data_IF_058748791894
#
_entry.id   IF_058748791894
#
_cell.length_a   1.000
_cell.length_b   1.000
_cell.length_c   1.000
_cell.angle_alpha   90.00
_cell.angle_beta   90.00
_cell.angle_gamma   90.00
#
_symmetry.space_group_name_H-M   'P 1'
#
loop_
_entity.id
_entity.type
_entity.pdbx_description
1 polymer ?
#
# COMPACT_ATOMS: atom_id res chain seq x y z
N UNK A 1 23.97 6.63 -8.30
CA UNK A 1 22.93 6.24 -9.59
C UNK A 1 21.92 5.78 -8.68
N UNK A 2 20.25 6.58 -8.78
CA UNK A 2 19.37 6.08 -8.05
C UNK A 2 18.53 4.83 -8.66
N UNK A 3 17.91 3.44 -8.26
CA UNK A 3 17.19 2.93 -8.80
C UNK A 3 16.06 3.10 -8.08
N UNK A 4 15.98 3.48 -7.12
CA UNK A 4 14.46 2.90 -6.46
C UNK A 4 14.79 4.66 -5.50
N UNK A 5 13.48 4.85 -5.56
CA UNK A 5 12.94 6.02 -4.41
C UNK A 5 12.03 5.43 -3.33
N UNK A 6 12.39 6.19 -2.32
CA UNK A 6 11.68 5.42 -1.11
C UNK A 6 10.75 6.46 -0.14
N UNK A 7 9.54 6.70 0.41
CA UNK A 7 8.81 7.94 0.70
C UNK A 7 8.82 7.16 2.06
N UNK A 8 9.52 8.05 3.28
CA UNK A 8 9.12 7.81 4.58
C UNK A 8 7.74 8.38 5.39
N UNK A 9 7.91 8.31 6.59
CA UNK A 9 6.32 8.11 7.51
C UNK A 9 7.10 9.37 8.12
N UNK A 10 8.52 10.03 8.32
CA UNK A 10 8.73 11.17 8.68
C UNK A 10 8.73 12.58 7.89
N UNK A 11 8.91 12.34 6.35
CA UNK A 11 9.01 12.91 5.05
C UNK A 11 10.10 12.87 5.03
N UNK A 12 10.81 11.79 4.91
CA UNK A 12 12.25 12.01 4.07
C UNK A 12 12.22 11.02 2.65
N UNK A 13 12.60 12.14 1.96
CA UNK A 13 12.54 11.10 0.43
C UNK A 13 13.96 10.08 0.47
N UNK A 14 14.38 9.40 0.23
CA UNK A 14 15.27 8.20 -0.13
C UNK A 14 15.69 7.49 -1.47
N UNK A 15 16.76 8.08 -1.90
CA UNK A 15 17.10 7.77 -3.33
C UNK A 15 18.51 6.56 -3.18
N UNK A 16 17.72 5.24 -3.67
CA UNK A 16 18.84 4.22 -3.50
C UNK A 16 19.27 3.78 -4.41
N UNK A 17 20.82 3.69 -4.53
CA UNK A 17 21.76 2.69 -5.80
C UNK A 17 21.58 1.44 -5.11
N UNK A 18 20.90 0.58 -6.00
CA UNK A 18 20.80 -1.19 -5.43
C UNK A 18 22.03 -1.65 -5.92
N UNK A 19 23.36 -1.50 -6.68
CA UNK A 19 24.49 -1.60 -7.07
C UNK A 19 25.44 -1.10 -6.08
N UNK A 20 25.30 -0.45 -5.46
CA UNK A 20 26.05 0.07 -4.26
C UNK A 20 25.76 -0.28 -2.76
N UNK A 21 24.44 -0.73 -2.78
CA UNK A 21 23.86 -0.65 -1.44
C UNK A 21 23.40 0.76 -0.80
N UNK A 22 24.04 1.49 -1.37
CA UNK A 22 23.86 2.88 -0.89
C UNK A 22 22.82 3.47 -0.94
N UNK A 23 22.56 4.72 0.17
CA UNK A 23 21.38 5.62 -0.07
C UNK A 23 21.71 6.95 -0.11
N UNK A 24 20.79 7.94 -0.74
CA UNK A 24 20.71 9.10 -0.06
C UNK A 24 19.45 9.62 0.62
N UNK A 25 19.60 10.81 1.55
CA UNK A 25 18.44 11.22 1.93
C UNK A 25 18.25 12.83 1.55
N UNK A 26 16.69 13.27 1.30
CA UNK A 26 16.50 14.42 0.79
C UNK A 26 15.55 14.80 1.74
N UNK A 27 15.02 15.40 2.52
CA UNK A 27 14.44 16.15 3.20
C UNK A 27 13.08 17.04 2.71
N UNK A 28 11.70 16.96 3.02
CA UNK A 28 10.22 17.52 2.40
C UNK A 28 10.95 18.65 3.36
N UNK A 29 11.20 18.89 4.51
CA UNK A 29 11.02 19.74 5.55
C UNK A 29 12.91 20.33 6.28
N UNK A 30 12.58 20.94 6.88
CA UNK A 30 13.42 21.46 7.92
C UNK A 30 13.66 19.91 9.10
N UNK A 31 12.52 19.70 9.70
CA UNK A 31 12.36 18.84 10.39
C UNK A 31 11.83 17.80 9.98
N UNK A 32 12.37 16.25 10.07
CA UNK A 32 11.95 14.85 10.57
C UNK A 32 10.96 15.17 11.41
N UNK A 33 9.41 14.73 10.63
CA UNK A 33 8.17 14.80 11.79
C UNK A 33 7.56 13.79 10.72
N UNK A 34 6.38 13.06 12.12
CA UNK A 34 5.56 12.21 11.58
C UNK A 34 4.13 12.90 10.53
N UNK A 35 4.21 14.28 11.07
CA UNK A 35 3.28 15.15 10.41
C UNK A 35 3.78 15.08 8.74
N UNK A 36 4.48 15.35 8.65
CA UNK A 36 4.70 15.22 7.09
C UNK A 36 5.53 14.14 6.56
N UNK A 37 5.02 13.35 6.48
CA UNK A 37 5.12 11.74 6.16
C UNK A 37 4.98 11.73 5.08
N UNK A 38 6.01 10.90 3.91
CA UNK A 38 5.40 11.08 2.43
C UNK A 38 4.42 10.35 1.88
N UNK A 39 3.02 10.24 1.98
CA UNK A 39 2.13 9.29 1.90
C UNK A 39 1.81 9.01 0.09
N UNK A 40 2.55 9.63 -1.03
CA UNK A 40 2.30 9.17 -1.97
C UNK A 40 4.00 10.00 -2.87
N UNK A 41 3.98 9.07 -3.96
CA UNK A 41 4.98 9.80 -5.04
C UNK A 41 4.60 8.82 -6.23
N UNK A 42 4.72 9.84 -7.55
CA UNK A 42 4.50 9.60 -9.01
C UNK A 42 5.81 10.29 -9.86
N UNK A 43 6.19 9.68 -10.82
CA UNK A 43 6.87 10.55 -11.69
C UNK A 43 5.88 11.22 -12.54
N UNK A 44 6.35 12.39 -12.61
CA UNK A 44 5.76 13.93 -13.92
C UNK A 44 5.65 13.49 -14.70
N UNK A 45 6.77 12.72 -15.75
CA UNK A 45 7.25 12.78 -16.42
C UNK A 45 7.21 11.30 -16.99
N UNK A 46 7.97 11.20 -18.54
CA UNK A 46 7.80 9.88 -18.90
C UNK A 46 9.47 9.30 -19.13
N UNK A 47 10.32 10.69 -18.88
CA UNK A 47 11.59 11.05 -19.12
C UNK A 47 11.86 10.45 -17.33
N UNK A 48 11.48 10.24 -16.24
CA UNK A 48 11.72 10.03 -14.94
C UNK A 48 12.60 11.42 -14.25
N UNK A 49 12.25 12.63 -15.05
CA UNK A 49 12.77 13.37 -14.38
C UNK A 49 12.62 14.09 -13.22
N UNK A 50 11.28 14.21 -12.64
CA UNK A 50 10.78 14.81 -11.75
C UNK A 50 10.18 14.10 -10.70
N UNK A 51 9.56 14.13 -10.27
CA UNK A 51 9.14 12.83 -8.92
C UNK A 51 8.03 14.34 -7.76
N UNK A 52 6.95 13.93 -8.33
CA UNK A 52 5.70 14.95 -7.22
C UNK A 52 5.69 14.03 -5.91
N UNK A 53 5.63 14.75 -4.82
CA UNK A 53 5.39 13.66 -3.42
C UNK A 53 4.41 14.69 -3.14
N UNK A 54 3.77 14.06 -1.82
CA UNK A 54 2.26 14.16 -1.18
C UNK A 54 3.04 14.31 0.20
N UNK A 55 2.64 15.00 0.99
CA UNK A 55 3.03 15.21 2.66
C UNK A 55 1.69 15.12 3.08
N UNK A 56 1.51 14.24 4.53
CA UNK A 56 0.13 13.89 5.10
C UNK A 56 -0.21 15.12 5.38
N UNK A 57 0.75 16.48 5.50
CA UNK A 57 -0.31 17.81 5.83
C UNK A 57 -0.61 18.44 4.61
N UNK A 58 -0.68 18.31 3.68
CA UNK A 58 -1.43 18.78 2.27
C UNK A 58 0.31 19.52 1.58
N UNK A 59 1.32 19.42 1.73
CA UNK A 59 2.28 19.80 1.53
C UNK A 59 2.80 18.84 0.05
N UNK A 60 2.63 19.49 -0.95
CA UNK A 60 2.79 18.94 -2.33
C UNK A 60 4.23 19.46 -3.36
N UNK A 61 5.44 18.69 -2.88
CA UNK A 61 6.32 19.05 -3.69
C UNK A 61 6.66 18.45 -4.85
N UNK A 62 7.77 19.03 -5.40
CA UNK A 62 8.42 18.55 -7.09
C UNK A 62 10.28 18.22 -6.36
N UNK A 63 10.50 17.50 -7.08
CA UNK A 63 11.46 17.24 -6.79
C UNK A 63 12.56 17.01 -8.31
N UNK A 64 13.29 17.22 -8.54
CA UNK A 64 14.04 17.00 -9.91
C UNK A 64 15.29 15.77 -9.54
N UNK A 65 14.93 15.49 -10.43
CA UNK A 65 16.04 13.87 -10.12
C UNK A 65 17.50 13.69 -10.77
N UNK A 66 17.18 15.15 -11.99
CA UNK A 66 18.25 15.53 -12.48
C UNK A 66 19.70 16.60 -11.62
N UNK A 67 19.25 17.11 -10.69
CA UNK A 67 19.54 18.17 -9.79
C UNK A 67 19.76 17.66 -8.91
N UNK A 68 18.78 16.91 -8.38
CA UNK A 68 18.68 16.40 -6.72
C UNK A 68 18.10 17.20 -5.96
N UNK A 69 17.29 18.38 -6.80
CA UNK A 69 17.23 19.47 -5.31
C UNK A 69 15.37 19.68 -5.65
N UNK A 70 14.69 20.15 -4.62
CA UNK A 70 13.11 20.33 -4.49
C UNK A 70 13.08 22.13 -5.19
N UNK A 71 12.20 21.62 -6.46
CA UNK A 71 12.23 22.78 -7.43
C UNK A 71 11.15 23.13 -7.04
N UNK A 72 9.91 22.55 -6.64
CA UNK A 72 8.61 23.26 -6.45
C UNK A 72 7.78 22.89 -4.89
N UNK A 73 7.32 23.75 -4.60
CA UNK A 73 6.64 23.54 -3.06
C UNK A 73 5.24 24.10 -3.10
N UNK A 74 4.06 23.55 -2.83
CA UNK A 74 2.99 24.32 -2.69
C UNK A 74 2.12 23.97 -1.70
N UNK A 75 1.02 24.38 -0.61
CA UNK A 75 0.41 24.40 0.09
C UNK A 75 -1.04 23.73 -0.35
N UNK A 76 -1.47 22.33 -0.81
CA UNK A 76 -3.06 22.19 -0.89
C UNK A 76 -4.50 22.49 -0.12
N UNK A 77 -4.97 22.98 -0.09
CA UNK A 77 -6.51 23.05 1.07
C UNK A 77 -7.33 22.06 1.17
N UNK A 78 -6.68 21.09 2.22
CA UNK A 78 -7.07 19.93 2.15
C UNK A 78 -8.07 19.65 3.80
N UNK A 79 -8.16 21.19 3.88
CA UNK A 79 -8.84 20.90 5.50
C UNK A 79 -7.79 20.71 6.52
N UNK A 80 -8.58 20.44 7.87
CA UNK A 80 -8.18 19.37 8.91
C UNK A 80 -7.82 17.53 8.39
N UNK A 81 -7.81 17.91 7.27
CA UNK A 81 -7.99 15.77 7.15
C UNK A 81 -6.14 16.17 6.73
N UNK A 82 -5.68 14.25 6.51
CA UNK A 82 -4.62 14.06 5.87
C UNK A 82 -4.57 13.83 4.57
N UNK A 83 -3.84 14.17 3.97
CA UNK A 83 -3.37 13.95 2.21
C UNK A 83 -3.39 12.18 2.04
N UNK A 84 -4.06 11.47 1.04
CA UNK A 84 -3.95 10.10 1.60
C UNK A 84 -2.96 9.78 0.19
N UNK A 85 -3.45 10.55 -1.36
CA UNK A 85 -2.34 10.72 -2.53
C UNK A 85 -2.70 11.40 -3.39
N UNK A 86 -2.25 11.65 -4.22
CA UNK A 86 -1.92 12.63 -5.44
C UNK A 86 -1.06 11.83 -6.68
N UNK A 87 -2.05 12.27 -7.71
CA UNK A 87 -1.16 12.17 -8.99
C UNK A 87 -1.20 13.49 -10.18
N UNK A 88 -0.83 13.61 -11.21
CA UNK A 88 -0.38 14.24 -12.14
C UNK A 88 -1.60 13.23 -13.30
N UNK A 89 -2.47 14.44 -13.86
CA UNK A 89 -3.34 14.12 -15.45
C UNK A 89 -3.00 14.97 -15.76
N UNK A 90 -2.62 14.99 -16.99
CA UNK A 90 -2.21 15.93 -18.09
C UNK A 90 -1.29 16.97 -17.81
N UNK A 91 -1.76 18.22 -17.38
CA UNK A 91 -1.22 19.35 -16.82
C UNK A 91 -2.11 19.82 -15.71
N UNK A 92 -3.47 19.32 -14.95
CA UNK A 92 -3.97 18.79 -13.86
C UNK A 92 -3.16 17.84 -12.55
N UNK A 93 -3.24 18.62 -11.49
CA UNK A 93 -2.87 17.47 -10.71
C UNK A 93 -4.31 17.40 -9.47
N UNK A 94 -4.54 16.22 -9.31
CA UNK A 94 -5.52 15.31 -8.69
C UNK A 94 -5.13 14.78 -7.25
N UNK A 95 -5.83 15.60 -6.18
CA UNK A 95 -5.61 15.15 -4.79
C UNK A 95 -6.38 14.51 -4.00
N UNK A 96 -6.46 13.73 -3.21
CA UNK A 96 -7.85 13.41 -2.34
C UNK A 96 -7.26 12.51 -0.79
N UNK A 97 -8.52 12.75 -0.13
CA UNK A 97 -7.99 12.44 1.19
C UNK A 97 -9.11 11.50 1.92
N UNK A 98 -9.20 11.51 3.03
CA UNK A 98 -9.90 10.05 3.69
C UNK A 98 -11.53 10.37 3.65
N UNK A 99 -11.82 11.03 3.78
CA UNK A 99 -13.38 11.56 3.51
C UNK A 99 -13.62 11.48 2.30
N UNK A 100 -13.27 11.44 1.52
CA UNK A 100 -13.58 10.71 0.01
C UNK A 100 -14.00 12.06 -0.70
N UNK A 101 -13.19 13.03 -0.19
CA UNK A 101 -13.09 14.47 -0.82
C UNK A 101 -11.83 14.11 -2.23
N UNK A 102 -12.07 14.25 -3.57
CA UNK A 102 -11.26 14.21 -4.63
C UNK A 102 -11.12 15.73 -4.89
N UNK A 103 -9.90 16.21 -5.54
CA UNK A 103 -10.07 17.38 -5.51
C UNK A 103 -9.03 17.64 -7.30
N UNK A 104 -9.55 18.25 -8.00
CA UNK A 104 -8.95 18.48 -9.59
C UNK A 104 -8.40 19.84 -9.82
N UNK A 105 -7.27 19.92 -9.98
CA UNK A 105 -6.47 21.14 -9.52
C UNK A 105 -6.16 21.52 -10.93
N UNK A 106 -6.65 22.95 -11.43
CA UNK A 106 -6.65 23.20 -12.88
C UNK A 106 -4.89 23.54 -12.79
N UNK A 107 -4.50 24.14 -12.11
CA UNK A 107 -2.97 24.87 -11.80
C UNK A 107 -2.09 24.00 -9.95
N UNK A 108 -0.95 23.94 -10.27
CA UNK A 108 -0.31 23.63 -9.01
C UNK A 108 -0.83 24.65 -7.76
N UNK A 109 -1.59 23.85 -7.14
CA UNK A 109 -2.15 24.69 -5.94
C UNK A 109 -3.20 26.27 -6.42
N UNK A 110 -3.70 26.24 -7.38
CA UNK A 110 -4.78 26.95 -7.38
C UNK A 110 -6.09 26.53 -7.49
N UNK A 111 -7.02 27.01 -8.59
CA UNK A 111 -8.51 26.69 -8.60
C UNK A 111 -8.68 25.22 -8.88
N UNK A 112 -9.74 24.65 -8.11
CA UNK A 112 -9.83 23.39 -8.32
C UNK A 112 -11.28 23.28 -8.26
N UNK A 113 -11.64 21.77 -8.51
CA UNK A 113 -13.28 21.35 -8.63
C UNK A 113 -13.38 20.16 -7.57
N UNK A 114 -14.51 20.01 -6.79
CA UNK A 114 -14.49 19.33 -6.12
C UNK A 114 -15.47 17.84 -6.07
N UNK A 115 -14.82 16.99 -6.03
CA UNK A 115 -15.96 15.61 -6.59
C UNK A 115 -15.86 14.73 -5.22
N UNK A 116 -17.21 14.42 -4.80
CA UNK A 116 -16.65 13.13 -3.94
C UNK A 116 -18.01 12.48 -4.08
N UNK A 117 -16.36 10.92 -3.61
CA UNK A 117 -16.39 9.48 -4.48
C UNK A 117 -16.92 8.91 -3.28
N UNK A 118 -16.93 9.21 -2.53
CA UNK A 118 -17.62 8.29 -1.10
C UNK A 118 -16.38 8.14 0.06
N UNK A 119 -17.39 7.86 0.88
CA UNK A 119 -16.46 8.22 2.14
C UNK A 119 -16.35 6.71 3.25
N UNK A 120 -15.59 6.13 4.05
CA UNK A 120 -13.88 6.25 3.99
C UNK A 120 -13.43 6.14 2.74
N UNK A 121 -12.40 6.90 2.12
CA UNK A 121 -11.30 6.63 1.20
C UNK A 121 -10.28 6.00 1.88
N UNK A 122 -9.94 4.90 0.90
CA UNK A 122 -7.93 4.09 1.47
C UNK A 122 -7.45 3.86 0.09
N UNK A 123 -8.13 3.65 -1.45
CA UNK A 123 -7.22 3.75 -2.07
C UNK A 123 -8.07 4.71 -3.28
N UNK A 124 -7.00 5.15 -4.11
CA UNK A 124 -7.77 5.68 -5.54
C UNK A 124 -5.96 5.34 -6.43
N UNK A 125 -6.41 4.84 -7.60
CA UNK A 125 -5.32 4.76 -8.72
C UNK A 125 -6.08 5.18 -9.79
N UNK A 126 -5.09 5.83 -10.97
CA UNK A 126 -5.69 6.32 -11.88
C UNK A 126 -5.57 4.80 -13.14
N UNK A 127 -6.14 4.79 -14.06
CA UNK A 127 -5.59 3.98 -14.78
C UNK A 127 -4.69 4.28 -16.12
N UNK A 128 -4.05 2.95 -16.42
CA UNK A 128 -2.36 3.53 -16.80
C UNK A 128 -3.07 3.36 -18.38
N UNK A 129 -4.07 2.80 -18.62
CA UNK A 129 -4.06 2.91 -20.48
C UNK A 129 -5.54 3.59 -20.75
N UNK A 130 -5.61 4.82 -19.99
CA UNK A 130 -6.86 5.96 -20.03
C UNK A 130 -7.03 6.43 -18.81
N UNK A 131 -5.95 7.94 -18.91
CA UNK A 131 -5.31 8.63 -17.84
C UNK A 131 -6.63 9.37 -17.38
N UNK A 132 -7.48 9.68 -17.98
CA UNK A 132 -9.08 10.77 -17.67
C UNK A 132 -9.64 9.36 -16.79
N UNK A 133 -9.40 7.78 -16.29
CA UNK A 133 -10.50 6.78 -15.69
C UNK A 133 -9.62 6.72 -14.32
N UNK A 134 -10.31 6.75 -13.31
CA UNK A 134 -9.83 6.84 -12.11
C UNK A 134 -10.36 5.53 -11.27
N UNK A 135 -9.85 4.12 -10.39
CA UNK A 135 -11.05 3.71 -9.52
C UNK A 135 -10.40 3.90 -8.10
N UNK A 136 -11.88 4.15 -7.22
CA UNK A 136 -11.91 4.55 -5.99
C UNK A 136 -12.10 3.42 -5.25
N UNK A 137 -11.76 3.31 -3.69
CA UNK A 137 -12.29 2.34 -2.79
C UNK A 137 -12.37 2.79 -1.90
N UNK A 138 -12.99 1.98 -0.81
CA UNK A 138 -12.29 2.40 0.73
C UNK A 138 -13.08 1.26 1.94
N UNK A 139 -13.25 1.47 3.16
CA UNK A 139 -14.10 0.94 3.80
C UNK A 139 -15.61 1.35 3.76
N UNK A 140 -16.59 0.63 3.85
CA UNK A 140 -17.58 0.64 3.57
C UNK A 140 -18.51 1.64 2.01
N UNK A 141 -17.10 1.25 1.50
CA UNK A 141 -16.86 2.24 -0.03
C UNK A 141 -16.76 1.23 -1.01
N UNK A 142 -17.55 0.57 -1.82
CA UNK A 142 -16.87 -0.35 -2.57
C UNK A 142 -16.71 0.13 -4.04
N UNK A 143 -15.84 -0.81 -4.93
CA UNK A 143 -14.74 0.23 -5.90
C UNK A 143 -16.06 0.78 -6.87
N UNK A 144 -15.49 1.69 -7.42
CA UNK A 144 -16.48 2.67 -7.96
C UNK A 144 -15.10 3.05 -8.80
N UNK A 145 -15.48 3.36 -10.39
CA UNK A 145 -14.70 3.69 -11.63
C UNK A 145 -15.09 5.40 -12.27
N UNK A 146 -14.51 6.85 -12.13
CA UNK A 146 -15.14 7.67 -12.52
C UNK A 146 -14.14 8.24 -13.74
N UNK A 147 -14.69 8.69 -14.60
CA UNK A 147 -14.39 9.42 -15.34
C UNK A 147 -13.88 11.25 -15.16
N UNK A 148 -12.32 11.78 -14.82
CA UNK A 148 -12.45 12.70 -14.40
C UNK A 148 -12.63 14.10 -15.62
N UNK A 149 -12.85 13.66 -17.07
CA UNK A 149 -13.74 14.30 -17.88
C UNK A 149 -15.40 14.83 -17.31
N UNK A 150 -15.86 13.80 -16.89
CA UNK A 150 -17.45 14.03 -16.41
C UNK A 150 -17.50 12.84 -14.94
N UNK A 151 -16.89 14.24 -14.04
CA UNK A 151 -16.71 13.64 -12.83
C UNK A 151 -18.42 13.78 -11.70
N UNK A 152 -19.58 13.74 -12.77
CA UNK A 152 -20.69 14.17 -12.09
C UNK A 152 -21.46 12.45 -11.20
N UNK A 153 -21.01 12.12 -11.95
CA UNK A 153 -21.34 10.49 -11.60
C UNK A 153 -20.57 9.12 -11.80
N UNK A 154 -20.08 8.32 -11.08
CA UNK A 154 -19.41 6.70 -11.38
C UNK A 154 -20.06 6.57 -13.09
N UNK A 155 -18.64 5.98 -13.61
CA UNK A 155 -18.87 4.98 -14.80
C UNK A 155 -19.62 3.80 -14.43
N UNK A 156 -18.47 3.01 -13.28
CA UNK A 156 -18.66 1.87 -13.11
C UNK A 156 -19.24 1.79 -11.48
N UNK A 157 -19.92 1.08 -10.56
CA UNK A 157 -20.22 0.60 -9.16
C UNK A 157 -20.22 -0.65 -8.88
N UNK A 158 -19.38 -1.34 -7.93
CA UNK A 158 -19.27 -2.38 -7.63
C UNK A 158 -20.47 -2.80 -7.20
N UNK A 159 -20.94 -4.07 -7.53
CA UNK A 159 -22.55 -4.89 -6.39
C UNK A 159 -21.46 -5.34 -5.22
N UNK A 160 -21.99 -5.65 -4.40
CA UNK A 160 -21.36 -6.60 -3.24
C UNK A 160 -22.06 -7.75 -3.73
N UNK A 161 -21.33 -9.48 -3.33
CA UNK A 161 -21.73 -10.32 -3.76
C UNK A 161 -22.12 -11.04 -2.27
N UNK A 162 -23.61 -11.79 -2.28
CA UNK A 162 -23.87 -12.72 -1.16
C UNK A 162 -22.95 -13.98 -1.09
N UNK A 163 -22.59 -14.63 -0.19
CA UNK A 163 -21.73 -15.76 -0.26
C UNK A 163 -23.03 -16.94 0.12
N UNK A 164 -23.51 -17.46 -0.93
CA UNK A 164 -24.27 -18.94 -0.46
C UNK A 164 -23.02 -20.31 0.26
N UNK A 165 -23.55 -19.96 1.14
CA UNK A 165 -22.38 -21.21 1.87
C UNK A 165 -23.74 -22.49 1.11
N UNK A 166 -23.12 -23.61 0.93
CA UNK A 166 -23.86 -25.18 0.74
C UNK A 166 -24.61 -25.55 2.02
N UNK A 167 -25.32 -24.99 2.51
CA UNK A 167 -26.21 -25.38 3.50
C UNK A 167 -27.80 -24.79 3.81
N UNK A 168 -28.85 -26.45 3.70
CA UNK A 168 -30.24 -26.29 3.72
C UNK A 168 -30.85 -25.41 2.61
N UNK A 169 -31.86 -25.64 1.92
CA UNK A 169 -33.02 -24.96 1.46
C UNK A 169 -34.45 -24.83 2.40
N UNK A 170 -33.71 -23.75 2.81
CA UNK A 170 -35.00 -22.91 3.51
C UNK A 170 -35.28 -21.32 3.43
N UNK A 171 -36.28 -20.72 2.83
CA UNK A 171 -35.97 -19.49 2.47
C UNK A 171 -36.33 -18.72 3.44
N UNK A 172 -35.41 -17.92 3.73
CA UNK A 172 -35.22 -17.28 4.73
C UNK A 172 -36.61 -15.71 4.91
N UNK A 173 -37.08 -16.16 5.54
CA UNK A 173 -38.28 -14.87 5.23
C UNK A 173 -37.57 -13.28 5.47
N UNK A 174 -38.23 -12.28 4.42
CA UNK A 174 -37.99 -11.25 4.12
C UNK A 174 -38.08 -10.17 5.80
N UNK A 175 -36.94 -9.84 5.96
CA UNK A 175 -36.27 -8.95 7.08
C UNK A 175 -36.91 -7.55 7.02
N UNK A 176 -38.45 -7.17 6.67
CA UNK A 176 -39.07 -6.00 6.91
C UNK A 176 -38.45 -5.41 8.22
N UNK A 177 -38.00 -4.13 8.37
CA UNK A 177 -37.97 -3.42 9.67
C UNK A 177 -38.55 -2.05 9.17
N UNK A 178 -39.57 -1.15 9.52
CA UNK A 178 -39.81 0.05 8.84
C UNK A 178 -38.88 1.53 8.45
N UNK A 179 -38.37 1.09 9.15
CA UNK A 179 -37.15 2.51 9.49
C UNK A 179 -36.21 3.00 8.58
N UNK A 180 -35.36 2.50 7.89
CA UNK A 180 -34.09 2.07 7.63
C UNK A 180 -34.24 2.46 6.21
N UNK A 181 -34.97 3.78 5.20
CA UNK A 181 -35.18 4.47 4.31
C UNK A 181 -34.08 5.03 3.60
N UNK A 182 -32.51 4.84 4.14
CA UNK A 182 -31.55 5.05 3.51
C UNK A 182 -30.32 4.04 2.98
N UNK A 183 -31.10 2.88 3.56
CA UNK A 183 -30.10 1.72 3.64
C UNK A 183 -30.04 0.81 2.56
N UNK A 184 -28.91 1.57 1.70
CA UNK A 184 -28.04 0.61 0.35
C UNK A 184 -28.48 -0.94 0.78
N UNK A 185 -29.09 -1.52 0.20
CA UNK A 185 -29.32 -2.87 0.54
C UNK A 185 -28.24 -3.52 -0.29
N UNK A 186 -27.32 -4.05 1.08
CA UNK A 186 -26.48 -4.75 1.43
C UNK A 186 -26.92 -6.68 1.31
N UNK A 187 -26.65 -7.04 0.65
CA UNK A 187 -26.68 -8.61 0.89
C UNK A 187 -26.01 -8.92 1.85
N UNK A 188 -26.82 -9.96 2.62
CA UNK A 188 -26.79 -10.50 3.99
C UNK A 188 -25.80 -11.51 4.03
N UNK A 189 -25.40 -12.44 4.51
CA UNK A 189 -24.94 -13.67 4.79
C UNK A 189 -25.90 -14.77 5.27
N UNK A 190 -25.47 -16.39 5.18
CA UNK A 190 -25.54 -17.25 6.15
C UNK A 190 -26.74 -16.92 7.07
N UNK A 191 -26.05 -16.10 8.11
CA UNK A 191 -25.91 -15.47 9.39
C UNK A 191 -27.37 -14.10 9.28
N UNK A 192 -28.08 -14.01 7.90
CA UNK A 192 -28.62 -12.78 8.12
C UNK A 192 -27.73 -11.26 7.88
N UNK A 193 -26.42 -11.64 8.15
CA UNK A 193 -25.61 -10.07 8.62
C UNK A 193 -25.27 -9.55 6.79
N UNK A 194 -25.14 -8.50 6.93
CA UNK A 194 -24.56 -7.43 6.04
C UNK A 194 -23.23 -7.88 5.44
N UNK A 195 -22.68 -8.70 4.40
CA UNK A 195 -21.60 -8.48 4.10
C UNK A 195 -20.35 -7.56 4.13
N UNK A 196 -19.54 -7.69 4.72
CA UNK A 196 -19.02 -5.95 5.26
C UNK A 196 -18.07 -5.83 3.93
N UNK A 197 -17.84 -4.49 3.50
CA UNK A 197 -17.23 -4.15 2.35
C UNK A 197 -16.33 -3.32 3.06
N UNK A 198 -14.45 -3.43 2.29
CA UNK A 198 -13.56 -3.20 2.51
C UNK A 198 -12.68 -2.63 1.55
N UNK A 199 -12.17 -2.27 0.89
CA UNK A 199 -11.43 -2.03 -0.16
C UNK A 199 -10.17 -0.91 0.21
N UNK A 200 -9.01 -1.94 0.51
CA UNK A 200 -7.79 -1.31 0.59
C UNK A 200 -6.88 -1.01 -0.17
N UNK A 201 -6.93 -1.52 -1.41
CA UNK A 201 -6.20 -1.27 -2.39
C UNK A 201 -6.59 -1.47 -3.50
N UNK A 202 -6.05 -1.25 -5.03
CA UNK A 202 -6.92 -1.20 -6.48
C UNK A 202 -5.93 -1.39 -7.23
N UNK A 203 -5.94 -1.91 -7.94
CA UNK A 203 -5.07 -1.74 -9.12
C UNK A 203 -5.69 -2.30 -11.14
N UNK A 204 -5.52 -1.54 -12.01
CA UNK A 204 -6.04 -1.63 -13.59
C UNK A 204 -5.11 -2.63 -14.17
N UNK A 205 -5.77 -3.51 -14.37
CA UNK A 205 -4.53 -4.92 -14.89
C UNK A 205 -4.36 -4.05 -16.60
N UNK A 206 -3.23 -4.34 -17.23
CA UNK A 206 -2.70 -4.37 -18.27
C UNK A 206 -3.26 -5.09 -19.60
N UNK A 207 -4.39 -4.97 -19.54
CA UNK A 207 -4.89 -5.52 -21.00
C UNK A 207 -4.71 -4.80 -22.26
N UNK A 208 -4.20 -6.31 -23.42
CA UNK A 208 -3.67 -5.25 -24.56
C UNK A 208 -4.89 -4.73 -25.61
N UNK A 209 -5.91 -4.11 -25.08
CA UNK A 209 -7.03 -3.07 -25.75
C UNK A 209 -7.66 -3.08 -25.09
N UNK A 210 -8.19 -3.24 -23.68
CA UNK A 210 -9.11 -2.78 -23.18
C UNK A 210 -9.22 -3.13 -21.55
N UNK A 211 -9.52 -1.46 -21.06
CA UNK A 211 -9.46 -1.04 -19.82
C UNK A 211 -10.57 -1.83 -18.64
N UNK A 212 -10.72 -2.77 -18.65
CA UNK A 212 -11.73 -3.37 -18.41
C UNK A 212 -11.67 -4.35 -16.77
N UNK A 213 -10.86 -4.93 -16.75
CA UNK A 213 -10.72 -5.58 -15.40
C UNK A 213 -9.69 -4.92 -14.61
N UNK A 214 -10.44 -4.56 -13.40
CA UNK A 214 -9.69 -4.19 -11.96
C UNK A 214 -9.46 -5.37 -11.46
N UNK A 215 -8.36 -5.18 -10.50
CA UNK A 215 -8.01 -6.06 -9.08
C UNK A 215 -8.37 -5.61 -7.99
N UNK A 216 -8.87 -5.85 -7.50
CA UNK A 216 -9.61 -5.14 -5.53
C UNK A 216 -8.84 -6.19 -4.89
N UNK A 217 -7.79 -5.35 -3.74
CA UNK A 217 -7.64 -6.07 -2.29
C UNK A 217 -8.64 -5.45 -1.28
N UNK A 218 -8.61 -6.43 -0.53
CA UNK A 218 -9.96 -6.35 0.97
C UNK A 218 -9.08 -6.44 2.25
N UNK A 219 -9.88 -5.46 2.84
CA UNK A 219 -9.60 -5.86 4.59
C UNK A 219 -9.93 -6.72 5.47
N UNK A 220 -10.54 -7.92 4.54
CA UNK A 220 -11.40 -9.17 5.30
C UNK A 220 -10.14 -10.28 3.78
N UNK A 221 -8.92 -10.28 3.93
CA UNK A 221 -8.19 -10.91 3.03
C UNK A 221 -8.23 -11.64 1.71
N UNK A 222 -9.98 -11.18 0.72
CA UNK A 222 -10.32 -11.25 0.00
C UNK A 222 -9.26 -10.23 -1.28
N UNK A 223 -9.16 -11.04 -2.85
CA UNK A 223 -8.57 -10.31 -3.97
C UNK A 223 -9.83 -10.91 -4.56
N UNK A 224 -10.45 -9.52 -5.10
CA UNK A 224 -11.57 -9.64 -6.10
C UNK A 224 -11.24 -9.26 -7.48
N UNK A 225 -11.33 -9.85 -8.59
CA UNK A 225 -10.84 -9.11 -10.05
C UNK A 225 -12.46 -9.07 -10.43
N UNK A 226 -12.80 -7.78 -10.77
CA UNK A 226 -14.42 -6.70 -11.40
C UNK A 226 -13.71 -7.40 -13.13
N UNK A 227 -14.65 -7.07 -14.13
CA UNK A 227 -14.75 -6.55 -15.02
C UNK A 227 -15.90 -5.60 -16.18
N UNK A 228 -15.32 -4.88 -15.66
CA UNK A 228 -16.29 -3.48 -16.09
C UNK A 228 -17.50 -3.46 -16.89
N UNK A 229 -17.07 -4.11 -18.27
CA UNK A 229 -18.65 -4.49 -19.45
C UNK A 229 -19.19 -5.58 -19.01
N UNK A 230 -18.69 -6.75 -17.94
CA UNK A 230 -19.44 -7.90 -18.26
C UNK A 230 -20.26 -7.91 -16.76
N UNK A 231 -19.66 -7.61 -15.75
CA UNK A 231 -20.49 -7.37 -14.62
C UNK A 231 -20.47 -6.69 -13.19
N UNK A 232 -21.47 -5.78 -12.57
CA UNK A 232 -21.24 -5.22 -11.88
C UNK A 232 -20.48 -5.99 -10.32
N UNK A 233 -20.67 -7.21 -10.24
CA UNK A 233 -20.51 -7.98 -9.36
C UNK A 233 -18.94 -9.12 -9.61
N UNK A 234 -17.95 -8.87 -8.86
CA UNK A 234 -16.61 -9.17 -9.01
C UNK A 234 -16.72 -11.18 -9.91
N UNK A 235 -16.14 -11.01 -10.72
CA UNK A 235 -15.89 -12.57 -11.57
C UNK A 235 -15.03 -13.49 -10.91
N UNK A 236 -14.20 -13.36 -9.87
CA UNK A 236 -13.81 -13.81 -9.22
C UNK A 236 -13.15 -13.60 -7.64
N UNK A 237 -13.22 -14.51 -6.50
CA UNK A 237 -12.97 -13.56 -5.33
C UNK A 237 -12.16 -15.06 -4.99
N UNK A 238 -10.46 -14.52 -4.27
CA UNK A 238 -9.52 -15.49 -4.20
C UNK A 238 -9.12 -14.66 -2.85
N UNK A 239 -9.29 -15.68 -1.50
CA UNK A 239 -8.73 -15.61 0.08
C UNK A 239 -7.16 -15.90 -0.14
N UNK A 240 -6.50 -14.95 0.60
CA UNK A 240 -5.13 -14.58 0.48
C UNK A 240 -4.72 -14.43 1.88
N UNK A 241 -4.59 -15.74 2.88
CA UNK A 241 -4.58 -16.32 4.20
C UNK A 241 -5.86 -15.45 4.84
N UNK A 242 -5.34 -15.15 6.12
CA UNK A 242 -6.45 -15.00 7.16
C UNK A 242 -6.16 -13.20 7.40
N UNK A 243 -5.29 -12.92 7.43
CA UNK A 243 -4.82 -11.27 7.30
C UNK A 243 -5.10 -10.13 6.37
N UNK A 244 -5.55 -9.03 6.56
CA UNK A 244 -5.82 -7.95 5.85
C UNK A 244 -4.77 -7.19 4.99
N UNK A 245 -4.67 -7.64 4.26
CA UNK A 245 -4.61 -6.71 2.94
C UNK A 245 -3.82 -5.89 2.95
N UNK A 246 -2.91 -5.28 2.79
CA UNK A 246 -2.58 -3.68 2.55
C UNK A 246 -1.90 -2.82 1.43
N UNK A 247 -1.38 -4.12 0.55
CA UNK A 247 -0.99 -2.96 -0.43
C UNK A 247 -1.44 -4.31 -2.06
N UNK A 248 -1.39 -3.76 -2.82
CA UNK A 248 -1.49 -4.37 -4.17
C UNK A 248 -0.87 -3.86 -5.68
N UNK A 249 -0.05 -4.66 -6.06
CA UNK A 249 0.48 -4.49 -7.04
C UNK A 249 0.00 -5.25 -8.66
N UNK A 250 -0.78 -4.95 -9.87
CA UNK A 250 -0.71 -5.77 -10.61
C UNK A 250 0.76 -5.89 -11.96
N UNK A 251 1.28 -7.03 -11.79
CA UNK A 251 2.19 -7.03 -13.17
C UNK A 251 2.02 -6.56 -14.60
N UNK A 252 2.51 -6.68 -15.24
CA UNK A 252 2.32 -6.76 -16.74
C UNK A 252 1.65 -7.82 -17.38
N UNK A 253 1.79 -8.77 -16.83
CA UNK A 253 1.11 -10.74 -17.08
C UNK A 253 -0.38 -10.26 -16.21
N UNK A 254 -1.36 -9.88 -17.39
CA UNK A 254 -2.85 -9.07 -16.82
C UNK A 254 -3.26 -10.41 -16.01
N UNK A 255 -2.37 -11.84 -15.70
CA UNK A 255 -2.91 -12.96 -14.64
C UNK A 255 -2.20 -12.89 -13.99
N UNK A 256 -1.39 -12.37 -13.43
CA UNK A 256 -0.46 -12.65 -12.16
C UNK A 256 -1.02 -10.62 -11.45
N UNK A 257 -0.65 -11.42 -10.35
CA UNK A 257 -0.83 -10.05 -8.97
C UNK A 257 -0.34 -9.71 -8.06
N UNK A 258 0.80 -9.57 -7.54
CA UNK A 258 1.39 -9.58 -6.30
C UNK A 258 0.75 -8.37 -4.92
N UNK A 259 0.26 -9.42 -3.95
CA UNK A 259 0.03 -8.82 -2.80
C UNK A 259 0.19 -8.91 -1.61
N UNK A 260 0.45 -8.21 -0.54
CA UNK A 260 1.65 -7.76 0.90
C UNK A 260 0.04 -7.85 1.94
N UNK A 261 0.08 -8.26 3.12
CA UNK A 261 -0.91 -8.26 3.83
C UNK A 261 0.34 -7.29 5.42
N UNK A 262 -0.93 -6.75 6.28
CA UNK A 262 -0.50 -5.97 7.51
C UNK A 262 0.56 -6.74 8.58
N UNK A 263 0.75 -8.35 8.14
CA UNK A 263 1.44 -8.96 9.03
C UNK A 263 2.63 -9.06 8.43
N UNK A 264 3.18 -8.80 7.32
CA UNK A 264 3.74 -8.84 6.35
C UNK A 264 4.34 -10.20 5.54
N UNK A 265 3.04 -11.11 5.55
CA UNK A 265 2.99 -11.50 4.26
C UNK A 265 3.03 -11.28 2.78
N UNK A 266 3.85 -11.20 1.89
CA UNK A 266 3.54 -11.26 0.57
C UNK A 266 3.26 -12.64 -0.52
N UNK A 267 2.63 -12.42 -1.35
CA UNK A 267 2.35 -13.89 -2.22
C UNK A 267 2.17 -13.16 -3.92
N UNK A 268 1.97 -14.12 -4.60
CA UNK A 268 1.88 -13.78 -5.80
C UNK A 268 0.46 -14.87 -6.27
N UNK A 269 -0.72 -14.04 -6.71
CA UNK A 269 -2.26 -14.87 -7.16
C UNK A 269 -1.86 -15.03 -8.65
N UNK A 270 -2.70 -15.70 -8.90
CA UNK A 270 -2.51 -16.21 -10.41
C UNK A 270 -4.39 -16.17 -10.62
N UNK A 271 -4.84 -15.16 -11.61
CA UNK A 271 -6.19 -14.62 -11.53
C UNK A 271 -6.78 -15.86 -12.61
N UNK A 272 -6.18 -16.51 -13.14
CA UNK A 272 -6.97 -17.55 -14.16
C UNK A 272 -7.59 -18.58 -13.36
N UNK A 273 -6.41 -19.03 -12.40
CA UNK A 273 -7.00 -19.87 -11.56
C UNK A 273 -7.62 -19.42 -10.65
N UNK A 274 -7.11 -18.54 -10.19
CA UNK A 274 -7.96 -17.65 -8.88
C UNK A 274 -6.96 -18.56 -7.41
N UNK A 275 -5.74 -18.89 -7.80
CA UNK A 275 -4.84 -19.57 -6.63
C UNK A 275 -3.53 -18.72 -6.55
N UNK A 276 -3.12 -19.01 -5.40
CA UNK A 276 -1.67 -18.72 -4.77
C UNK A 276 -0.88 -19.26 -5.55
N UNK A 277 0.46 -18.38 -6.09
CA UNK A 277 1.19 -19.10 -6.75
C UNK A 277 2.70 -19.53 -5.92
N UNK A 278 2.36 -18.63 -5.43
CA UNK A 278 3.29 -18.87 -3.61
C UNK A 278 4.14 -17.52 -3.09
N UNK A 279 4.75 -17.46 -2.19
CA UNK A 279 4.90 -16.69 -1.13
C UNK A 279 6.35 -16.29 -1.44
N UNK A 280 6.36 -15.05 -0.80
CA UNK A 280 7.84 -14.46 -1.08
C UNK A 280 8.31 -13.94 0.51
N UNK A 281 9.91 -14.51 0.85
CA UNK A 281 10.08 -14.71 2.11
C UNK A 281 10.83 -13.47 2.61
N UNK A 282 10.99 -13.46 3.72
CA UNK A 282 12.47 -12.50 4.49
C UNK A 282 11.57 -11.00 5.31
N UNK A 283 10.14 -10.88 5.56
CA UNK A 283 9.42 -9.89 5.98
C UNK A 283 9.43 -10.24 7.42
N UNK A 284 9.69 -9.17 8.07
CA UNK A 284 9.43 -8.95 9.51
C UNK A 284 8.04 -8.07 10.61
N UNK A 285 7.57 -7.02 9.32
CA UNK A 285 6.46 -6.45 9.37
C UNK A 285 5.46 -5.96 8.26
N UNK A 286 4.55 -5.50 9.00
CA UNK A 286 3.81 -4.91 7.47
C UNK A 286 3.87 -4.51 6.54
N UNK A 287 3.37 -4.93 5.47
CA UNK A 287 4.07 -4.27 3.91
C UNK A 287 2.92 -2.92 3.43
N UNK A 288 3.42 -2.18 3.41
CA UNK A 288 2.54 -0.86 3.59
C UNK A 288 2.45 -0.40 1.93
N UNK A 289 3.66 -0.50 1.05
CA UNK A 289 3.68 -0.42 -0.63
C UNK A 289 4.20 -1.83 -1.32
N UNK A 290 3.96 -1.77 -2.40
CA UNK A 290 4.28 -3.03 -3.56
C UNK A 290 4.55 -1.94 -4.64
N UNK A 291 5.46 -1.56 -5.49
CA UNK A 291 5.86 -1.81 -6.79
C UNK A 291 6.58 -2.99 -7.51
N UNK A 292 5.84 -2.95 -8.76
CA UNK A 292 6.28 -4.15 -9.59
C UNK A 292 7.10 -2.84 -11.09
N UNK A 293 8.31 -3.37 -11.17
CA UNK A 293 8.92 -3.27 -12.41
C UNK A 293 8.68 -4.33 -13.63
N UNK A 294 7.73 -4.32 -14.44
CA UNK A 294 7.47 -5.62 -14.90
C UNK A 294 8.44 -5.33 -16.22
N UNK A 295 9.37 -4.68 -16.69
CA UNK A 295 10.25 -5.09 -18.19
C UNK A 295 11.45 -6.00 -17.63
N UNK A 296 12.04 -5.84 -16.17
CA UNK A 296 12.97 -6.54 -15.43
C UNK A 296 12.51 -7.54 -14.28
N UNK A 297 11.21 -7.75 -14.50
CA UNK A 297 10.23 -8.95 -13.97
C UNK A 297 10.26 -8.52 -12.19
N UNK A 298 11.22 -7.58 -12.09
CA UNK A 298 11.09 -7.55 -9.87
C UNK A 298 10.38 -6.82 -9.40
N UNK A 299 10.19 -7.01 -8.48
CA UNK A 299 9.41 -6.54 -7.46
C UNK A 299 9.81 -5.66 -6.34
N UNK A 300 9.53 -4.45 -6.30
CA UNK A 300 9.96 -3.85 -4.62
C UNK A 300 8.56 -3.70 -3.70
N UNK A 301 9.01 -4.00 -2.49
CA UNK A 301 8.23 -3.96 -1.04
C UNK A 301 8.77 -3.00 0.03
N UNK A 302 8.09 -2.56 0.61
CA UNK A 302 8.34 -1.37 1.26
C UNK A 302 7.11 -1.32 2.85
N UNK A 303 8.22 -1.16 3.85
CA UNK A 303 6.14 -1.36 5.18
C UNK A 303 7.66 -1.13 6.21
N UNK A 304 6.72 -1.10 7.89
CA UNK A 304 7.29 -1.23 8.70
C UNK A 304 8.37 -1.34 8.94
N UNK A 305 8.90 -2.60 8.53
CA UNK A 305 10.41 -3.24 8.91
C UNK A 305 11.60 -2.39 8.65
N UNK A 306 11.48 -1.35 8.05
CA UNK A 306 12.57 -0.64 7.54
C UNK A 306 13.42 -0.83 6.58
N UNK A 307 12.98 -2.02 6.07
CA UNK A 307 13.65 -2.58 5.06
C UNK A 307 13.12 -2.08 3.94
N UNK A 308 13.92 -1.71 2.95
CA UNK A 308 13.49 -2.06 1.08
C UNK A 308 14.01 -3.19 0.53
N UNK A 309 13.04 -4.17 0.15
CA UNK A 309 13.39 -5.80 -0.17
C UNK A 309 13.08 -5.40 -1.54
N UNK A 310 13.57 -6.27 -3.35
CA UNK A 310 13.58 -6.35 -4.33
C UNK A 310 13.61 -7.64 -3.94
N UNK A 311 12.67 -8.56 -4.76
CA UNK A 311 12.39 -9.52 -5.24
C UNK A 311 12.49 -9.60 -6.74
N UNK A 312 12.77 -11.37 -7.44
CA UNK A 312 12.57 -11.63 -8.89
C UNK A 312 11.40 -12.33 -8.78
N UNK A 313 10.17 -11.76 -9.27
CA UNK A 313 8.92 -12.01 -9.80
C UNK A 313 8.49 -13.52 -10.00
N UNK A 314 9.32 -14.32 -10.78
CA UNK A 314 9.18 -15.46 -11.03
C UNK A 314 9.99 -16.33 -10.30
N UNK A 315 11.47 -16.35 -9.59
CA UNK A 315 12.18 -16.88 -8.95
C UNK A 315 11.55 -16.72 -7.54
N UNK A 316 11.20 -16.00 -7.37
CA UNK A 316 10.17 -15.82 -6.20
C UNK A 316 11.81 -15.12 -4.92
N UNK A 317 13.10 -15.32 -5.31
CA UNK A 317 13.96 -15.24 -4.84
C UNK A 317 14.42 -13.76 -4.29
N UNK A 318 14.90 -13.09 -2.93
CA UNK A 318 15.04 -12.07 -2.52
C UNK A 318 16.74 -11.75 -3.38
N UNK A 319 16.57 -10.54 -4.10
CA UNK A 319 18.12 -9.98 -4.99
C UNK A 319 18.42 -9.29 -3.44
N UNK A 320 17.93 -7.87 -3.43
CA UNK A 320 18.09 -7.00 -2.66
C UNK A 320 17.79 -7.09 -1.12
N UNK A 321 18.54 -6.27 -0.20
CA UNK A 321 17.73 -6.39 1.43
C UNK A 321 18.84 -5.18 1.83
N UNK A 322 18.00 -3.87 1.71
CA UNK A 322 18.83 -2.69 2.31
C UNK A 322 18.11 -1.98 3.58
N UNK A 323 19.01 -2.01 4.45
CA UNK A 323 18.11 -1.32 5.75
C UNK A 323 18.27 0.52 5.78
N UNK A 324 17.20 0.90 5.46
CA UNK A 324 16.82 2.56 5.39
C UNK A 324 16.89 3.45 6.64
N UNK A 325 16.85 2.90 7.81
CA UNK A 325 16.78 3.40 8.98
C UNK A 325 15.59 3.89 9.55
N UNK A 326 14.38 4.07 8.65
CA UNK A 326 13.06 4.96 9.08
C UNK A 326 12.08 3.93 8.62
N UNK A 327 10.57 4.05 8.86
CA UNK A 327 9.56 3.42 8.19
C UNK A 327 9.65 3.88 7.25
N UNK A 328 9.10 3.09 6.22
CA UNK A 328 8.75 3.07 5.23
C UNK A 328 7.12 3.31 5.16
N UNK A 329 6.89 4.16 3.78
CA UNK A 329 5.60 4.35 3.15
C UNK A 329 5.33 4.30 1.77
N UNK A 330 6.12 4.70 1.27
CA UNK A 330 5.62 4.51 -0.55
C UNK A 330 7.38 4.08 -1.05
N UNK A 331 6.78 3.23 -2.39
CA UNK A 331 7.76 2.86 -2.95
C UNK A 331 7.80 3.38 -4.41
N UNK A 332 8.88 3.65 -5.33
CA UNK A 332 8.96 4.08 -6.67
C UNK A 332 10.36 3.47 -7.29
N UNK A 333 9.69 3.15 -8.99
CA UNK A 333 11.35 2.87 -9.49
C UNK A 333 11.58 3.60 -10.42
N UNK A 334 12.97 4.13 -10.55
CA UNK A 334 13.44 4.31 -11.68
C UNK A 334 13.64 3.04 -13.00
N UNK A 335 12.76 3.62 -14.46
CA UNK A 335 12.38 2.34 -15.24
C UNK A 335 14.00 2.56 -16.26
N UNK A 336 14.35 3.94 -16.84
CA UNK A 336 15.12 4.30 -17.54
C UNK A 336 16.58 3.89 -16.92
N UNK A 337 17.26 3.54 -15.69
CA UNK A 337 18.39 3.39 -15.35
C UNK A 337 18.63 1.85 -15.13
N UNK A 338 17.83 1.04 -15.10
CA UNK A 338 18.27 -0.29 -14.95
C UNK A 338 18.30 -0.71 -16.26
N UNK A 339 17.88 -0.44 -17.10
CA UNK A 339 17.91 -0.81 -19.28
C UNK A 339 19.37 -1.04 -19.17
N UNK A 340 20.27 0.48 -18.51
CA UNK A 340 21.70 0.45 -18.81
C UNK A 340 22.71 -0.57 -18.57
N UNK A 341 22.28 -0.88 -17.30
CA UNK A 341 23.32 -2.31 -16.54
C UNK A 341 22.81 -3.02 -17.18
N UNK A 342 21.90 -3.79 -18.03
CA UNK A 342 21.96 -5.07 -19.00
C UNK A 342 23.14 -4.89 -20.29
N UNK A 343 23.44 -3.48 -20.53
CA UNK A 343 24.20 -3.38 -21.71
C UNK A 343 25.23 -4.11 -21.66
N UNK A 344 25.99 -4.15 -20.31
CA UNK A 344 27.50 -4.62 -19.90
C UNK A 344 27.66 -6.04 -19.88
N UNK A 345 28.70 -6.83 -20.84
CA UNK A 345 28.65 -8.36 -20.37
C UNK A 345 29.29 -8.44 -19.11
N UNK A 346 28.59 -9.56 -18.11
CA UNK A 346 28.82 -9.96 -16.93
C UNK A 346 30.45 -10.96 -17.60
N UNK A 347 31.59 -10.26 -15.94
CA UNK A 347 32.38 -10.36 -15.65
C UNK A 347 32.38 -11.02 -14.77
N UNK A 348 32.22 -12.36 -14.59
CA UNK A 348 32.64 -13.78 -13.62
C UNK A 348 32.35 -13.94 -12.07
N UNK A 349 31.34 -14.67 -11.94
CA UNK A 349 31.02 -15.47 -10.70
C UNK A 349 32.29 -15.80 -9.89
N UNK A 350 32.39 -15.87 -8.77
CA UNK A 350 32.90 -16.70 -7.92
C UNK A 350 32.51 -17.29 -6.85
N UNK A 351 32.17 -18.57 -7.14
CA UNK A 351 31.58 -19.49 -6.01
C UNK A 351 32.41 -19.25 -4.80
N UNK A 352 31.82 -19.45 -3.93
CA UNK A 352 32.15 -19.94 -2.52
C UNK A 352 31.60 -19.73 -1.49
N UNK A 353 31.87 -21.00 -1.30
CA UNK A 353 31.18 -22.65 -0.73
C UNK A 353 31.66 -22.12 0.73
N UNK A 354 30.72 -22.17 1.83
CA UNK A 354 30.98 -22.28 3.13
C UNK A 354 30.07 -23.67 3.63
N UNK A 355 31.12 -24.82 4.02
CA UNK A 355 31.20 -25.89 4.98
C UNK A 355 30.59 -25.33 6.83
N UNK A 356 30.01 -26.35 6.96
CA UNK A 356 29.67 -26.35 8.39
C UNK A 356 30.59 -27.56 9.02
N UNK A 357 30.64 -26.90 10.36
CA UNK A 357 31.14 -27.56 11.30
C UNK A 357 31.72 -26.86 12.27
N UNK A 358 31.77 -26.56 13.53
CA UNK A 358 31.81 -27.01 14.52
C UNK A 358 33.41 -26.08 15.55
N UNK A 359 32.49 -25.66 16.94
CA UNK A 359 33.10 -25.94 17.98
C UNK A 359 33.82 -24.52 18.96
N UNK A 360 33.53 -24.06 19.52
CA UNK A 360 33.62 -23.53 20.74
C UNK A 360 35.47 -23.16 20.97
N UNK A 361 35.69 -22.05 21.25
CA UNK A 361 36.12 -21.57 22.58
C UNK A 361 36.43 -20.16 22.74
N UNK A 362 36.40 -19.98 24.03
CA UNK A 362 35.51 -18.58 25.04
C UNK A 362 37.23 -18.21 24.87
N UNK A 363 36.98 -16.74 24.77
CA UNK A 363 38.10 -15.61 24.69
C UNK A 363 37.37 -14.15 24.87
N UNK A 364 37.46 -13.65 26.41
CA UNK A 364 37.08 -12.78 26.91
C UNK A 364 37.69 -11.25 26.84
N UNK A 365 37.40 -10.40 25.90
CA UNK A 365 37.71 -8.94 25.37
C UNK A 365 36.44 -8.15 25.48
N UNK A 366 36.35 -6.85 26.74
CA UNK A 366 35.73 -5.75 26.56
C UNK A 366 35.86 -5.43 25.89
N UNK A 367 34.42 -4.49 25.54
CA UNK A 367 34.60 -3.33 24.43
C UNK A 367 32.84 -2.62 25.31
N UNK A 368 33.44 -1.59 25.66
CA UNK A 368 32.66 -0.70 26.89
C UNK A 368 31.58 0.15 25.71
N UNK A 369 30.33 0.14 27.11
CA UNK A 369 29.31 0.38 26.41
C UNK A 369 29.41 2.39 26.01
N UNK A 370 29.18 2.49 24.33
CA UNK A 370 28.57 4.28 24.70
C UNK A 370 27.10 4.32 23.68
N UNK A 371 26.40 3.81 24.84
CA UNK A 371 24.84 3.84 24.62
C UNK A 371 24.20 5.26 25.77
N UNK A 372 24.64 6.40 25.02
CA UNK A 372 24.11 7.56 25.36
C UNK A 372 23.64 8.01 24.25
N UNK A 373 22.38 7.83 24.18
CA UNK A 373 21.42 8.96 23.64
C UNK A 373 19.51 8.10 23.17
N UNK A 374 19.43 7.92 23.93
CA UNK A 374 17.39 6.97 23.27
C UNK A 374 17.03 7.09 24.60
N UNK A 375 17.16 7.46 25.71
CA UNK A 375 16.31 6.95 27.28
C UNK A 375 15.88 7.91 27.99
N UNK A 376 15.81 9.29 27.43
CA UNK A 376 15.53 10.22 28.50
C UNK A 376 14.33 10.81 28.03
N UNK A 377 12.95 10.21 27.83
CA UNK A 377 11.58 10.53 27.33
C UNK A 377 10.55 9.48 28.58
N UNK A 378 11.73 8.80 29.19
CA UNK A 378 10.50 7.94 29.76
C UNK A 378 10.99 8.04 31.68
N UNK A 379 11.58 8.69 31.91
CA UNK A 379 11.50 9.46 33.37
C UNK A 379 10.64 10.85 33.70
N UNK A 380 9.87 11.24 32.54
CA UNK A 380 9.02 12.41 32.50
C UNK A 380 7.47 11.87 32.76
N UNK A 381 7.21 10.97 33.05
CA UNK A 381 5.61 10.76 32.77
C UNK A 381 4.98 10.65 34.50
N UNK A 382 4.08 10.83 34.41
CA UNK A 382 3.36 10.80 36.29
C UNK A 382 2.54 9.33 35.98
N UNK A 383 2.58 9.10 36.95
CA UNK A 383 2.19 7.53 37.22
C UNK A 383 0.84 7.94 38.08
N UNK A 384 -0.36 7.96 37.50
CA UNK A 384 -1.08 7.81 38.13
C UNK A 384 -1.68 6.54 38.94
N UNK A 385 -1.53 6.31 40.11
CA UNK A 385 -1.85 5.12 41.07
C UNK A 385 -3.64 5.43 41.27
N UNK A 386 -4.25 4.25 40.74
CA UNK A 386 -5.90 4.15 41.08
C UNK A 386 -6.25 3.13 41.92
N UNK A 387 -6.04 3.21 42.82
CA UNK A 387 -6.34 2.47 44.19
C UNK A 387 -7.55 1.39 43.96
N UNK A 388 -8.14 0.45 43.55
CA UNK A 388 -8.85 -0.35 44.43
C UNK A 388 -8.66 -2.17 44.01
N UNK A 389 -8.31 -2.53 45.28
CA UNK A 389 -8.03 -3.96 45.44
C UNK A 389 -9.80 -4.37 46.05
N UNK A 390 -9.81 -5.70 44.91
CA UNK A 390 -10.99 -6.23 45.69
C UNK A 390 -10.81 -7.13 46.11
N UNK A 391 -11.04 -7.58 47.06
CA UNK A 391 -10.51 -9.15 47.88
C UNK A 391 -11.77 -10.17 47.22
N UNK A 392 -10.35 -11.42 46.89
CA UNK A 392 -11.51 -12.12 46.82
C UNK A 392 -11.29 -13.61 47.97
N UNK A 393 -12.30 -13.83 48.39
CA UNK A 393 -12.39 -15.02 49.19
C UNK A 393 -12.19 -16.36 49.14
N UNK A 394 -11.43 -17.06 49.33
CA UNK A 394 -11.02 -18.45 49.04
C UNK A 394 -11.91 -19.75 49.92
N UNK A 395 -13.01 -20.37 49.21
CA UNK A 395 -13.43 -21.29 49.87
C UNK A 395 -12.89 -22.75 50.11
N UNK A 396 -12.60 -22.67 51.60
CA UNK A 396 -11.68 -23.98 52.14
C UNK A 396 -12.92 -25.20 52.11
N UNK A 397 -13.08 -26.34 51.83
CA UNK A 397 -13.68 -27.73 51.61
C UNK A 397 -12.91 -28.46 52.40
N UNK A 398 -13.95 -28.65 53.68
CA UNK A 398 -13.81 -29.79 54.01
C UNK A 398 -12.74 -30.58 55.14
N UNK A 399 -12.77 -30.92 56.56
CA UNK A 399 -12.34 -32.03 57.08
C UNK A 399 -12.95 -31.88 58.27
N UNK A 400 -14.54 -32.33 58.80
CA UNK A 400 -14.40 -33.11 60.18
C UNK A 400 -16.08 -33.28 59.80
#
# INVERSE_FOLDING_TARGET
MVDVWVGTETGLLKGIDLNKGTFTNYSLAEKAERKNGICSMNWIDDNESQILLGSSNGIVKTFDVTKGEFIREQKFSIGDEKLKGLFQWDDTFVTWVESGLLQIWKDYGGSHTDVKVGSPLSAVRQNPLCASQVGTGGRKNDLKVWDLNRPEEPIFRAKNIFKKSVANNRPSQDCNHPDDLLSIKVPCDFLGLPVPIWVTDLGFLPNQGSPSKIVVSTGYHQVRLYDTKKQRRPVLSVDFGECPISALAPTDNEHVVIVGNNVGTMGSIDLRKGQIVGHFKGFAGAIRCISCLSKQKIVASCGLDKFLRIHDIHSRRMVHKVYLKSVLNCVLFASKELEKNKNTPDSQETELSVDDTSKRTAANDNCENDDDEADDVWDTMDVVTTTRKRKRKRLEKSKS
#
